data_IF_339535682799
#
_entry.id   IF_339535682799
#
_cell.length_a   1.000
_cell.length_b   1.000
_cell.length_c   1.000
_cell.angle_alpha   90.00
_cell.angle_beta   90.00
_cell.angle_gamma   90.00
#
_symmetry.space_group_name_H-M   'P 1'
#
loop_
_entity.id
_entity.type
_entity.pdbx_description
1 polymer ?
#
# COMPACT_ATOMS: atom_id res chain seq x y z
N UNK A 1 -2.87 6.09 -13.19
CA UNK A 1 -3.17 6.85 -11.81
C UNK A 1 -2.42 6.35 -10.71
N UNK A 2 -2.81 4.68 -11.05
CA UNK A 2 -2.29 4.33 -9.26
C UNK A 2 -0.75 4.34 -9.39
N UNK A 3 0.15 4.40 -10.30
CA UNK A 3 1.37 4.20 -10.38
C UNK A 3 2.32 5.82 -10.59
N UNK A 4 0.99 6.94 -10.79
CA UNK A 4 1.74 8.10 -10.35
C UNK A 4 1.72 8.53 -9.24
N UNK A 5 0.27 8.32 -8.73
CA UNK A 5 -0.07 8.56 -6.94
C UNK A 5 1.13 7.50 -6.15
N UNK A 6 1.69 6.30 -6.43
CA UNK A 6 2.35 6.02 -6.07
C UNK A 6 4.24 6.53 -5.53
N UNK A 7 4.34 7.12 -7.03
CA UNK A 7 6.14 8.35 -7.09
C UNK A 7 5.47 9.23 -6.45
N UNK A 8 4.57 9.39 -5.74
CA UNK A 8 4.59 10.48 -5.17
C UNK A 8 4.48 10.72 -3.65
N UNK A 9 4.16 9.17 -3.20
CA UNK A 9 4.16 8.89 -1.65
C UNK A 9 5.62 8.59 -1.57
N UNK A 10 6.33 8.77 -0.23
CA UNK A 10 7.22 9.21 0.62
C UNK A 10 7.67 7.81 0.69
N UNK A 11 8.97 7.85 0.97
CA UNK A 11 9.22 6.66 1.13
C UNK A 11 9.67 5.74 2.41
N UNK A 12 8.92 6.36 2.97
CA UNK A 12 8.28 5.95 4.48
C UNK A 12 7.16 5.09 3.87
N UNK A 13 6.11 5.77 3.30
CA UNK A 13 4.87 5.11 2.89
C UNK A 13 4.87 3.87 2.27
N UNK A 14 5.92 3.90 1.04
CA UNK A 14 6.16 3.01 0.17
C UNK A 14 6.42 1.81 1.20
N UNK A 15 7.84 1.63 1.93
CA UNK A 15 8.01 0.55 2.90
C UNK A 15 6.62 0.17 4.26
N UNK A 16 5.81 0.63 4.43
CA UNK A 16 4.84 0.07 4.93
C UNK A 16 4.04 -0.49 3.54
N UNK A 17 4.12 -0.46 2.18
CA UNK A 17 2.75 -1.07 1.55
C UNK A 17 3.83 -2.09 1.21
N UNK A 18 5.34 -2.26 1.00
CA UNK A 18 6.57 -3.20 1.25
C UNK A 18 5.96 -4.17 2.11
N UNK A 19 6.27 -3.76 3.30
CA UNK A 19 6.14 -4.46 4.84
C UNK A 19 5.08 -5.53 4.57
N UNK A 20 3.41 -4.67 4.84
CA UNK A 20 2.52 -5.43 4.48
C UNK A 20 2.15 -6.71 3.81
N UNK A 21 3.04 -6.27 2.06
CA UNK A 21 3.13 -7.45 1.45
C UNK A 21 3.82 -8.62 1.52
N UNK A 22 5.29 -8.21 2.35
CA UNK A 22 6.21 -9.11 2.65
C UNK A 22 5.31 -9.70 3.92
N UNK A 23 4.47 -9.45 5.00
CA UNK A 23 3.94 -10.23 6.15
C UNK A 23 3.20 -11.47 5.48
N UNK A 24 2.23 -11.55 4.31
CA UNK A 24 1.62 -12.29 3.54
C UNK A 24 2.48 -13.38 3.58
N UNK A 25 2.44 -14.40 4.62
CA UNK A 25 2.81 -16.02 4.26
C UNK A 25 2.60 -16.87 2.88
N UNK A 26 1.28 -17.05 1.94
CA UNK A 26 1.11 -17.25 1.20
C UNK A 26 1.27 -16.52 0.16
N UNK A 27 1.29 -16.56 -1.05
CA UNK A 27 1.10 -16.13 -2.47
C UNK A 27 -0.28 -15.68 -3.16
N UNK A 28 -1.01 -16.37 -2.60
CA UNK A 28 -2.62 -16.08 -2.57
C UNK A 28 -2.80 -14.82 -1.88
N UNK A 29 -2.79 -14.84 -0.63
CA UNK A 29 -2.78 -13.86 0.30
C UNK A 29 -1.82 -12.14 0.10
N UNK A 30 -0.51 -12.66 -0.65
CA UNK A 30 0.03 -11.48 -1.84
C UNK A 30 -0.31 -10.67 -2.61
N UNK A 31 -1.41 -11.58 -3.36
CA UNK A 31 -2.03 -10.89 -4.46
C UNK A 31 -3.04 -10.74 -4.35
N UNK A 32 -3.56 -11.18 -3.27
CA UNK A 32 -4.83 -10.48 -2.69
C UNK A 32 -4.76 -9.17 -1.86
N UNK A 33 -3.56 -8.63 -1.26
CA UNK A 33 -3.38 -7.54 -0.49
C UNK A 33 -2.79 -6.62 -1.80
N UNK A 34 -1.82 -7.12 -3.21
CA UNK A 34 -1.12 -6.09 -3.70
C UNK A 34 -2.70 -5.48 -4.43
N UNK A 35 -3.48 -6.35 -4.97
CA UNK A 35 -4.68 -6.11 -5.79
C UNK A 35 -5.20 -4.86 -4.70
N UNK A 36 -5.73 -4.85 -3.62
CA UNK A 36 -5.84 -4.00 -2.61
C UNK A 36 -5.06 -3.02 -2.62
N UNK A 37 -3.91 -2.97 -2.47
CA UNK A 37 -2.85 -2.09 -2.13
C UNK A 37 -2.80 -1.09 -3.37
N UNK A 38 -3.11 -1.20 -4.87
CA UNK A 38 -3.26 -0.71 -6.01
C UNK A 38 -4.54 -0.03 -6.14
N UNK A 39 -5.59 -0.73 -5.27
CA UNK A 39 -6.71 0.14 -5.16
C UNK A 39 -6.54 2.00 -4.41
N UNK A 40 -5.73 1.39 -3.09
CA UNK A 40 -5.98 2.39 -2.57
C UNK A 40 -4.74 3.59 -2.73
N UNK A 41 -4.04 2.88 -3.36
CA UNK A 41 -2.81 3.85 -4.26
C UNK A 41 -3.79 4.75 -5.09
N UNK A 42 -4.42 4.27 -5.72
CA UNK A 42 -5.00 4.99 -7.15
C UNK A 42 -6.02 5.81 -6.30
N UNK A 43 -6.49 5.43 -5.10
CA UNK A 43 -7.23 6.35 -4.01
C UNK A 43 -6.53 7.72 -3.22
N UNK A 44 -5.11 7.59 -3.98
CA UNK A 44 -4.33 8.37 -2.36
C UNK A 44 -4.26 8.16 -1.32
N UNK A 45 -4.51 7.38 -1.20
CA UNK A 45 -4.68 7.18 0.68
C UNK A 45 -3.18 5.91 0.66
N UNK A 46 -2.25 6.11 2.00
CA UNK A 46 -1.46 5.41 2.34
C UNK A 46 -2.06 4.44 3.42
N UNK A 47 -1.47 3.18 3.77
CA UNK A 47 -1.60 2.16 4.84
C UNK A 47 -2.09 2.89 6.04
N UNK A 48 -1.41 3.31 6.65
CA UNK A 48 -1.83 4.22 7.57
C UNK A 48 -2.59 4.93 8.08
N UNK A 49 -3.27 5.76 6.69
CA UNK A 49 -4.07 6.62 6.83
C UNK A 49 -5.13 7.14 7.90
N UNK A 50 -5.89 6.02 8.26
CA UNK A 50 -6.50 5.76 9.77
C UNK A 50 -5.98 6.08 10.72
N UNK A 51 -4.56 6.07 11.10
CA UNK A 51 -3.84 6.08 12.23
C UNK A 51 -3.36 8.23 11.86
N UNK A 52 -3.19 8.56 10.72
CA UNK A 52 -2.87 9.61 10.65
C UNK A 52 -3.72 11.06 10.73
N UNK A 53 -4.31 11.01 11.85
CA UNK A 53 -5.50 11.37 12.05
C UNK A 53 -5.71 12.30 13.57
N UNK A 54 -5.07 11.08 14.08
CA UNK A 54 -4.78 11.08 15.89
C UNK A 54 -3.57 12.51 16.20
#
# INVERSE_FOLDING_TARGET
PALANFDVLTAAQKREYVAWLDEAKTDATRQRRLAQAVEWIAQAKTRNWKYAKC
#
